data_IF_739347403431
#
_entry.id   IF_739347403431
#
_cell.length_a   1.000
_cell.length_b   1.000
_cell.length_c   1.000
_cell.angle_alpha   90.00
_cell.angle_beta   90.00
_cell.angle_gamma   90.00
#
_symmetry.space_group_name_H-M   'P 1'
#
loop_
_entity.id
_entity.type
_entity.pdbx_description
1 polymer ?
#
# COMPACT_ATOMS: atom_id res chain seq x y z
N UNK A 1 3.50 -5.09 -22.69
CA UNK A 1 4.04 -4.35 -21.87
C UNK A 1 4.80 -4.30 -20.80
N UNK A 2 5.31 -3.53 -20.72
CA UNK A 2 6.58 -3.81 -18.86
C UNK A 2 5.69 -3.23 -18.30
N UNK A 3 5.75 -3.40 -16.66
CA UNK A 3 5.60 -3.30 -15.55
C UNK A 3 5.80 -1.42 -15.08
N UNK A 4 6.84 -0.91 -15.77
CA UNK A 4 6.77 0.52 -15.63
C UNK A 4 6.09 1.11 -17.17
N UNK A 5 5.68 0.71 -17.81
CA UNK A 5 4.80 1.18 -18.97
C UNK A 5 3.27 1.24 -18.41
N UNK A 6 2.68 -0.07 -18.07
CA UNK A 6 2.09 -0.25 -17.10
C UNK A 6 1.12 1.04 -16.39
N UNK A 7 2.42 0.91 -15.33
CA UNK A 7 2.21 1.64 -14.55
C UNK A 7 2.29 3.70 -14.79
N UNK A 8 2.80 3.69 -16.10
CA UNK A 8 2.95 5.22 -16.71
C UNK A 8 1.63 5.12 -17.26
N UNK A 9 1.11 4.38 -18.02
CA UNK A 9 -0.41 4.26 -18.95
C UNK A 9 -1.14 4.44 -17.92
N UNK A 10 -1.56 3.93 -16.36
CA UNK A 10 -2.60 4.10 -15.38
C UNK A 10 -2.33 5.21 -14.71
N UNK A 11 -1.33 5.91 -14.50
CA UNK A 11 -0.79 7.10 -14.07
C UNK A 11 -1.65 8.28 -14.49
N UNK A 12 -1.56 7.92 -16.06
CA UNK A 12 -1.83 8.84 -17.08
C UNK A 12 -3.14 9.32 -17.17
N UNK A 13 -4.31 7.80 -17.29
CA UNK A 13 -5.79 7.90 -16.86
C UNK A 13 -6.18 8.35 -15.50
N UNK A 14 -5.77 7.89 -14.76
CA UNK A 14 -5.80 9.08 -13.16
C UNK A 14 -5.90 10.73 -12.93
N UNK A 15 -4.25 10.94 -14.19
CA UNK A 15 -4.56 12.64 -14.50
C UNK A 15 -5.36 12.60 -15.29
N UNK A 16 -5.91 11.63 -16.05
CA UNK A 16 -7.26 12.24 -16.98
C UNK A 16 -8.44 12.56 -16.25
N UNK A 17 -8.40 11.54 -15.37
CA UNK A 17 -9.72 11.55 -14.14
C UNK A 17 -10.31 12.90 -13.42
N UNK A 18 -8.72 13.23 -12.89
CA UNK A 18 -9.00 14.53 -12.11
C UNK A 18 -9.28 15.50 -13.23
N UNK A 19 -8.53 15.63 -14.44
CA UNK A 19 -8.86 16.99 -15.27
C UNK A 19 -10.80 16.76 -15.75
N UNK A 20 -10.89 15.89 -15.33
CA UNK A 20 -12.35 15.80 -15.93
C UNK A 20 -13.52 16.17 -14.96
N UNK A 21 -12.82 16.34 -13.54
CA UNK A 21 -13.10 16.65 -12.49
C UNK A 21 -13.62 15.76 -11.20
N UNK A 22 -13.23 14.58 -11.58
CA UNK A 22 -13.33 13.54 -10.81
C UNK A 22 -12.01 13.40 -9.60
N UNK A 23 -12.24 13.44 -8.64
CA UNK A 23 -11.20 13.18 -7.23
C UNK A 23 -10.95 11.75 -6.93
N UNK A 24 -9.67 10.79 -7.87
CA UNK A 24 -9.55 9.68 -7.69
C UNK A 24 -8.85 9.33 -6.39
N UNK A 25 -9.10 8.04 -6.08
CA UNK A 25 -8.41 7.84 -4.58
C UNK A 25 -8.34 6.46 -5.25
N UNK A 26 -6.66 6.19 -4.77
CA UNK A 26 -6.18 4.84 -4.75
C UNK A 26 -5.43 3.87 -3.82
N UNK A 27 -6.27 2.85 -3.98
CA UNK A 27 -5.89 1.87 -3.19
C UNK A 27 -4.93 0.64 -3.56
N UNK A 28 -4.01 0.34 -3.42
CA UNK A 28 -3.06 -0.78 -3.09
C UNK A 28 -2.79 -1.95 -2.93
N UNK A 29 -2.53 -2.90 -3.34
CA UNK A 29 -1.63 -3.64 -2.22
C UNK A 29 0.04 -3.81 -2.92
N UNK A 30 0.42 -4.53 -2.44
CA UNK A 30 1.88 -5.31 -2.90
C UNK A 30 2.46 -6.67 -2.41
N UNK A 31 1.13 -7.66 -2.27
CA UNK A 31 2.05 -9.29 -2.04
C UNK A 31 3.01 -9.58 -2.91
N UNK A 32 3.10 -9.81 -4.01
CA UNK A 32 4.43 -10.37 -4.42
C UNK A 32 5.66 -9.70 -4.17
N UNK A 33 5.91 -8.20 -4.46
CA UNK A 33 6.74 -7.81 -3.72
C UNK A 33 7.13 -7.78 -1.86
N UNK A 34 6.48 -7.79 -1.38
CA UNK A 34 6.23 -7.88 0.09
C UNK A 34 7.24 -9.53 0.12
N UNK A 35 7.07 -10.22 -1.05
CA UNK A 35 7.49 -11.65 -0.44
C UNK A 35 8.67 -11.91 -1.59
N UNK A 36 8.90 -11.00 -2.36
CA UNK A 36 10.49 -10.80 -2.79
C UNK A 36 11.24 -10.32 -1.64
N UNK A 37 10.84 -9.61 -1.18
CA UNK A 37 12.10 -8.69 -0.01
C UNK A 37 11.81 -9.28 0.91
N UNK A 38 11.18 -10.17 1.39
CA UNK A 38 11.12 -11.22 2.74
C UNK A 38 12.06 -12.49 2.18
N UNK A 39 11.99 -12.50 1.39
CA UNK A 39 12.37 -13.84 0.51
C UNK A 39 14.39 -13.13 0.71
N UNK A 40 14.45 -11.82 0.15
CA UNK A 40 16.03 -11.34 -0.02
C UNK A 40 16.54 -11.16 1.34
N UNK A 41 15.78 -11.00 2.21
CA UNK A 41 15.94 -10.50 4.06
C UNK A 41 16.08 -11.92 4.51
N UNK A 42 15.64 -13.03 3.56
CA UNK A 42 15.72 -14.22 4.45
C UNK A 42 14.85 -14.62 5.77
N UNK A 43 13.54 -13.90 5.21
CA UNK A 43 12.53 -14.08 6.72
C UNK A 43 11.14 -14.86 5.64
N UNK A 44 10.98 -15.45 6.95
CA UNK A 44 10.00 -17.14 6.47
C UNK A 44 8.19 -16.26 6.66
N UNK A 45 7.20 -16.18 6.26
CA UNK A 45 5.98 -15.54 6.37
C UNK A 45 5.10 -16.68 5.63
N UNK A 46 3.87 -17.03 6.79
CA UNK A 46 2.72 -17.73 6.17
C UNK A 46 1.75 -17.35 6.03
N UNK A 47 0.29 -17.73 5.70
CA UNK A 47 -0.72 -17.21 5.79
C UNK A 47 -1.67 -18.13 5.94
N UNK A 48 -2.30 -17.48 6.74
CA UNK A 48 -3.55 -17.91 7.21
C UNK A 48 -4.95 -17.46 7.21
N UNK A 49 -6.00 -18.16 6.50
CA UNK A 49 -7.19 -17.80 5.55
C UNK A 49 -7.02 -16.24 4.65
N UNK A 50 -6.14 -16.55 4.11
CA UNK A 50 -5.45 -15.58 3.03
C UNK A 50 -5.09 -14.68 3.41
N UNK A 51 -4.86 -14.71 4.77
CA UNK A 51 -4.00 -13.39 5.80
C UNK A 51 -2.93 -13.59 6.39
N UNK A 52 -1.71 -13.04 5.81
CA UNK A 52 -0.13 -12.96 6.34
C UNK A 52 0.03 -13.04 7.69
N UNK A 53 0.28 -13.92 8.28
CA UNK A 53 1.10 -13.83 9.38
C UNK A 53 2.12 -13.19 9.61
N UNK A 54 1.91 -12.37 10.83
CA UNK A 54 2.77 -10.87 10.30
C UNK A 54 3.85 -10.70 11.58
N UNK A 55 4.90 -11.13 11.91
CA UNK A 55 5.77 -10.95 13.10
C UNK A 55 5.77 -9.36 13.21
N UNK A 56 7.13 -8.76 14.06
CA UNK A 56 7.63 -7.81 13.88
C UNK A 56 8.42 -7.10 12.69
N UNK A 57 9.22 -8.64 12.49
CA UNK A 57 10.03 -8.48 11.09
C UNK A 57 9.42 -8.40 10.20
N UNK A 58 8.38 -9.56 9.80
CA UNK A 58 7.27 -9.33 8.37
C UNK A 58 6.84 -8.07 8.74
N UNK A 59 5.97 -7.19 9.69
CA UNK A 59 5.15 -5.61 9.67
C UNK A 59 6.45 -4.82 9.36
N UNK A 60 7.56 -4.95 9.50
CA UNK A 60 8.72 -3.39 9.52
C UNK A 60 8.78 -3.89 7.45
N UNK A 61 8.89 -4.93 7.20
CA UNK A 61 9.29 -5.23 5.53
C UNK A 61 7.91 -4.70 5.10
N UNK A 62 6.50 -5.07 5.58
CA UNK A 62 5.28 -5.15 5.09
C UNK A 62 5.34 -3.37 5.02
N UNK A 63 5.78 -2.67 6.17
CA UNK A 63 5.42 -1.01 6.02
C UNK A 63 6.58 -0.49 5.09
N UNK A 64 7.81 -0.65 4.76
CA UNK A 64 9.05 -0.30 3.96
C UNK A 64 7.86 -0.78 2.87
N UNK A 65 8.15 -1.64 2.24
CA UNK A 65 7.57 -2.17 0.70
C UNK A 65 6.23 -1.38 0.33
N UNK A 66 5.07 -1.30 1.39
CA UNK A 66 3.88 -0.71 1.12
C UNK A 66 4.12 0.77 0.72
N UNK A 67 4.34 1.10 1.52
CA UNK A 67 4.01 2.84 2.29
C UNK A 67 5.47 4.11 1.60
N UNK A 68 6.34 2.68 1.86
CA UNK A 68 7.67 3.35 1.39
C UNK A 68 8.33 3.16 -0.32
N UNK A 69 7.68 1.97 -0.72
CA UNK A 69 8.18 1.95 -2.46
C UNK A 69 7.25 1.93 -3.23
N UNK A 70 6.48 1.18 -2.87
CA UNK A 70 5.17 0.91 -3.81
C UNK A 70 4.11 2.26 -4.23
N UNK A 71 4.17 2.96 -2.83
CA UNK A 71 3.00 4.16 -2.33
C UNK A 71 3.69 5.55 -3.33
N UNK A 72 4.87 5.16 -3.40
CA UNK A 72 5.52 6.38 -3.76
C UNK A 72 5.54 6.29 -4.93
N UNK A 73 5.86 4.92 -5.40
CA UNK A 73 6.59 4.72 -6.87
C UNK A 73 5.06 5.28 -7.72
N UNK A 74 4.08 4.90 -7.86
CA UNK A 74 2.51 5.19 -8.05
C UNK A 74 2.87 7.06 -7.78
N UNK A 75 2.92 7.42 -6.73
CA UNK A 75 2.48 9.19 -6.38
C UNK A 75 3.57 9.88 -7.53
N UNK A 76 4.76 9.18 -7.42
CA UNK A 76 5.57 9.80 -8.67
C UNK A 76 5.10 9.18 -9.89
N UNK A 77 5.06 8.43 -10.54
CA UNK A 77 3.90 8.11 -11.45
C UNK A 77 2.92 9.43 -11.84
N UNK A 78 2.33 9.80 -11.19
CA UNK A 78 1.41 10.07 -11.22
C UNK A 78 1.82 11.94 -11.42
N UNK A 79 3.06 12.44 -10.00
CA UNK A 79 3.28 13.31 -10.90
C UNK A 79 4.13 14.02 -12.26
N UNK A 80 4.66 12.39 -12.17
CA UNK A 80 5.57 12.48 -13.90
C UNK A 80 4.40 13.01 -15.13
N UNK A 81 3.17 12.95 -14.90
CA UNK A 81 2.42 12.76 -15.83
C UNK A 81 1.71 14.29 -15.47
N UNK A 82 1.94 14.58 -14.72
CA UNK A 82 1.30 15.85 -14.69
C UNK A 82 0.13 16.51 -13.00
N UNK A 83 0.36 15.41 -12.73
CA UNK A 83 -0.34 15.30 -11.53
C UNK A 83 -0.22 15.99 -10.50
N UNK A 84 -0.32 15.99 -9.22
CA UNK A 84 -0.40 16.64 -8.00
C UNK A 84 -0.75 15.45 -6.91
N UNK A 85 0.09 14.14 -6.50
CA UNK A 85 -0.46 13.02 -5.83
C UNK A 85 -0.19 13.23 -4.90
N UNK A 86 -0.73 12.97 -3.71
CA UNK A 86 0.02 12.26 -2.15
C UNK A 86 -0.23 11.17 -1.70
N UNK A 87 0.76 10.57 -1.16
CA UNK A 87 0.51 8.97 -0.63
C UNK A 87 0.34 9.34 0.67
N UNK A 88 -0.98 8.43 0.95
CA UNK A 88 -0.91 8.21 2.66
C UNK A 88 -0.88 6.35 2.94
N UNK A 89 -0.80 6.42 4.59
CA UNK A 89 -0.95 4.63 5.05
C UNK A 89 -1.87 4.94 6.46
N UNK A 90 -2.81 3.85 6.60
CA UNK A 90 -3.20 4.18 7.94
C UNK A 90 -2.86 5.00 9.30
N UNK A 91 -1.76 4.97 8.97
CA UNK A 91 -1.34 5.99 10.10
C UNK A 91 -1.54 7.32 10.41
N UNK A 92 -1.27 7.60 8.93
CA UNK A 92 -1.22 9.15 8.67
C UNK A 92 -2.86 9.83 9.09
N UNK A 93 -2.23 10.49 9.90
CA UNK A 93 -3.90 11.58 10.94
C UNK A 93 -4.46 10.37 11.59
N UNK A 94 -4.05 9.81 11.73
CA UNK A 94 -5.03 8.32 12.28
C UNK A 94 -6.25 8.11 11.46
N UNK A 95 -5.46 7.70 10.31
CA UNK A 95 -6.61 7.53 9.45
C UNK A 95 -7.35 6.89 9.55
N UNK A 96 -6.92 5.25 9.91
CA UNK A 96 -7.51 4.08 10.57
C UNK A 96 -6.60 3.62 11.61
N UNK A 97 -7.34 3.10 12.63
CA UNK A 97 -6.98 2.78 14.25
C UNK A 97 -7.69 1.29 13.97
N UNK A 98 -6.83 0.23 14.60
CA UNK A 98 -7.05 -1.09 14.54
C UNK A 98 -6.90 -1.45 15.52
N UNK A 99 -7.56 -2.89 16.41
CA UNK A 99 -6.85 -4.15 16.92
C UNK A 99 -6.87 -4.46 16.51
N UNK A 100 -5.76 -5.40 17.58
CA UNK A 100 -5.17 -7.15 17.09
C UNK A 100 -6.67 -7.72 16.24
N UNK A 101 -6.29 -8.25 15.26
CA UNK A 101 -7.60 -9.44 14.62
C UNK A 101 -7.24 -10.38 15.61
N UNK A 102 -6.73 -11.65 14.84
CA UNK A 102 -6.55 -13.17 15.66
C UNK A 102 -5.14 -13.06 15.68
N UNK A 103 -5.15 -13.73 17.27
CA UNK A 103 -3.36 -13.35 17.89
C UNK A 103 -2.63 -14.55 16.99
N UNK A 104 -3.02 -15.46 15.69
CA UNK A 104 -2.18 -16.40 15.45
C UNK A 104 -1.66 -15.63 13.94
N UNK A 105 -2.12 -14.69 13.78
CA UNK A 105 -1.54 -13.70 12.78
C UNK A 105 -0.48 -12.91 13.36
N UNK A 106 -0.22 -12.48 14.52
CA UNK A 106 0.56 -11.41 14.77
C UNK A 106 0.28 -10.23 14.89
N UNK A 107 0.83 -9.51 14.33
CA UNK A 107 0.98 -7.69 14.40
C UNK A 107 -0.90 -7.61 12.74
N UNK A 108 -1.36 -8.24 12.67
CA UNK A 108 -1.81 -8.12 11.69
C UNK A 108 -3.82 -7.23 12.41
N UNK A 109 -4.13 -5.80 11.81
CA UNK A 109 -5.03 -5.11 12.21
C UNK A 109 -6.41 -5.88 11.89
N UNK A 110 -7.55 -5.15 12.99
CA UNK A 110 -8.86 -5.34 12.53
C UNK A 110 -9.43 -3.63 12.72
N UNK A 111 -9.81 -3.15 11.61
CA UNK A 111 -9.94 -1.45 11.25
C UNK A 111 -11.37 -1.12 12.41
N UNK A 112 -10.90 -0.20 13.96
CA UNK A 112 -12.30 -0.36 14.45
C UNK A 112 -12.82 0.85 14.39
N UNK A 113 -11.35 2.45 14.01
CA UNK A 113 -12.00 3.71 13.77
C UNK A 113 -11.52 4.27 12.70
N UNK A 114 -12.22 4.75 11.67
CA UNK A 114 -11.95 5.80 10.46
C UNK A 114 -12.07 7.08 10.65
N UNK A 115 -10.82 8.00 10.50
CA UNK A 115 -11.13 9.28 10.73
C UNK A 115 -10.50 9.79 8.84
N UNK A 116 -11.71 9.81 8.13
CA UNK A 116 -11.64 10.09 6.81
C UNK A 116 -11.61 11.87 6.67
N UNK A 117 -12.00 12.47 7.53
CA UNK A 117 -12.37 13.87 7.16
C UNK A 117 -10.81 14.93 7.20
N UNK A 118 -9.43 14.24 7.02
CA UNK A 118 -8.49 14.18 6.52
C UNK A 118 -8.80 14.28 4.97
#
# INVERSE_FOLDING_TARGET
MSSEEALNSFARDIVLMKQVGMNPVIVHGGGPMINEMLAKLDIKSDFVNGKRVSDKAVVEVVEMVLSGKINKSIVQAINNQGGKAVGLSGKDANLMVCEFDNPELGFVGKPVEMHPEF
#
